data_IF_956791642941
#
_entry.id   IF_956791642941
#
_cell.length_a   1.000
_cell.length_b   1.000
_cell.length_c   1.000
_cell.angle_alpha   90.00
_cell.angle_beta   90.00
_cell.angle_gamma   90.00
#
_symmetry.space_group_name_H-M   'P 1'
#
loop_
_entity.id
_entity.type
_entity.pdbx_description
1 polymer ?
#
# COMPACT_ATOMS: atom_id res chain seq x y z
N UNK A 1 32.82 3.35 -33.57
CA UNK A 1 32.48 2.14 -32.48
C UNK A 1 33.26 2.31 -30.87
N UNK A 2 34.38 2.67 -30.88
CA UNK A 2 34.29 3.03 -29.46
C UNK A 2 33.45 3.76 -28.86
N UNK A 3 33.33 4.54 -28.91
CA UNK A 3 32.42 5.50 -28.47
C UNK A 3 30.92 5.15 -27.87
N UNK A 4 30.52 4.63 -28.46
CA UNK A 4 28.60 4.21 -28.48
C UNK A 4 29.22 2.15 -27.28
N UNK A 5 29.85 2.11 -27.49
CA UNK A 5 30.33 0.99 -26.41
C UNK A 5 30.61 1.36 -24.99
N UNK A 6 31.59 2.59 -24.90
CA UNK A 6 31.53 3.25 -23.86
C UNK A 6 30.43 3.74 -23.31
N UNK A 7 29.11 4.26 -23.91
CA UNK A 7 28.18 5.11 -23.43
C UNK A 7 27.53 3.98 -22.95
N UNK A 8 27.26 2.72 -23.85
CA UNK A 8 26.10 1.65 -23.08
C UNK A 8 26.96 1.26 -21.59
N UNK A 9 28.62 0.84 -21.56
CA UNK A 9 28.65 0.26 -20.62
C UNK A 9 28.84 1.58 -19.40
N UNK A 10 28.42 2.74 -19.46
CA UNK A 10 28.59 3.58 -18.79
C UNK A 10 26.76 3.82 -18.23
N UNK A 11 26.28 3.35 -19.25
CA UNK A 11 24.24 3.32 -18.53
C UNK A 11 24.26 1.70 -17.90
N UNK A 12 24.95 1.18 -18.48
CA UNK A 12 24.73 -0.26 -17.73
C UNK A 12 25.41 -0.23 -16.50
N UNK A 13 26.41 0.16 -15.92
CA UNK A 13 26.69 0.30 -14.67
C UNK A 13 26.41 2.07 -13.98
N UNK A 14 25.46 2.09 -14.69
CA UNK A 14 24.63 3.26 -14.01
C UNK A 14 22.92 2.88 -13.60
N UNK A 15 22.82 1.89 -14.16
CA UNK A 15 21.13 1.04 -14.54
C UNK A 15 21.46 -0.10 -13.45
N UNK A 16 22.49 -0.33 -12.69
CA UNK A 16 22.86 -1.84 -12.06
C UNK A 16 23.25 -0.80 -10.83
N UNK A 17 23.45 0.21 -10.71
CA UNK A 17 23.77 0.73 -9.74
C UNK A 17 22.43 1.29 -9.15
N UNK A 18 21.41 1.90 -9.93
CA UNK A 18 20.18 2.10 -9.61
C UNK A 18 19.18 1.21 -9.09
N UNK A 19 19.41 -0.43 -10.06
CA UNK A 19 18.70 -1.42 -9.34
C UNK A 19 19.11 -1.61 -8.01
N UNK A 20 20.66 -1.55 -7.53
CA UNK A 20 20.72 -2.09 -6.34
C UNK A 20 20.59 -0.97 -5.45
N UNK A 21 20.43 0.31 -5.50
CA UNK A 21 19.61 1.07 -4.49
C UNK A 21 18.35 1.32 -4.73
N UNK A 22 17.06 1.10 -5.52
CA UNK A 22 16.03 0.40 -5.54
C UNK A 22 15.42 -0.50 -4.67
N UNK A 23 16.10 -2.04 -5.23
CA UNK A 23 16.14 -2.99 -4.12
C UNK A 23 16.53 -2.86 -2.82
N UNK A 24 17.50 -1.99 -2.29
CA UNK A 24 17.27 -1.58 -0.97
C UNK A 24 16.42 -0.79 -0.56
N UNK A 25 16.17 -0.01 -0.95
CA UNK A 25 15.37 1.11 -0.23
C UNK A 25 13.95 1.41 -0.95
N UNK A 26 13.47 0.52 -1.69
CA UNK A 26 12.21 0.57 -2.18
C UNK A 26 10.53 0.43 -0.78
N UNK A 27 11.36 -0.67 -0.32
CA UNK A 27 10.49 -1.49 0.60
C UNK A 27 10.56 -0.38 2.17
N UNK A 28 11.93 -0.24 2.18
CA UNK A 28 11.73 0.76 3.49
C UNK A 28 10.92 1.94 3.10
N UNK A 29 10.89 2.61 2.50
CA UNK A 29 10.63 3.93 1.49
C UNK A 29 9.37 3.98 1.64
N UNK A 30 8.71 2.29 1.16
CA UNK A 30 7.16 2.16 0.99
C UNK A 30 6.37 2.06 2.56
N UNK A 31 7.05 1.46 3.60
CA UNK A 31 6.21 1.61 4.69
C UNK A 31 6.49 2.75 5.11
N UNK A 32 7.78 3.42 5.29
CA UNK A 32 7.93 4.99 5.97
C UNK A 32 6.70 5.58 5.32
N UNK A 33 6.81 5.71 4.10
CA UNK A 33 5.61 6.52 3.38
C UNK A 33 4.10 6.18 3.68
N UNK A 34 4.18 5.00 4.18
CA UNK A 34 2.71 4.79 4.72
C UNK A 34 2.17 5.40 5.62
N UNK A 35 3.42 4.50 6.80
CA UNK A 35 3.08 5.49 8.27
C UNK A 35 2.64 6.78 8.06
N UNK A 36 3.85 7.64 7.65
CA UNK A 36 3.56 9.15 7.26
C UNK A 36 2.31 9.50 6.86
N UNK A 37 1.82 8.89 5.76
CA UNK A 37 0.22 9.32 5.73
C UNK A 37 -0.97 8.34 6.22
N UNK A 38 -0.79 7.42 7.11
CA UNK A 38 -1.92 7.46 8.08
C UNK A 38 -1.99 7.75 9.65
N UNK A 39 -0.43 8.21 9.50
CA UNK A 39 -0.57 9.15 10.97
C UNK A 39 -0.43 10.98 10.73
N UNK A 40 -0.81 11.29 9.14
CA UNK A 40 -1.34 12.56 9.23
C UNK A 40 -2.45 12.36 9.01
N UNK A 41 -3.19 11.65 8.45
CA UNK A 41 -4.61 11.45 8.10
C UNK A 41 -5.47 11.20 9.59
N UNK A 42 -4.96 10.23 10.08
CA UNK A 42 -5.68 9.89 11.47
C UNK A 42 -5.34 11.18 12.57
N UNK A 43 -4.21 11.83 12.45
CA UNK A 43 -3.98 12.96 13.30
C UNK A 43 -5.14 13.94 12.88
N UNK A 44 -5.11 14.59 11.42
CA UNK A 44 -6.48 15.71 10.78
C UNK A 44 -7.58 15.35 11.91
N UNK A 45 -8.00 13.88 11.44
CA UNK A 45 -9.78 13.75 12.46
C UNK A 45 -9.79 14.14 13.84
N UNK A 46 -8.59 14.31 14.51
CA UNK A 46 -8.90 14.67 15.68
C UNK A 46 -9.77 16.23 16.00
N UNK A 47 -9.58 16.97 14.57
CA UNK A 47 -9.93 18.23 14.48
C UNK A 47 -11.00 18.62 13.61
N UNK A 48 -12.36 18.75 14.03
CA UNK A 48 -13.52 18.71 13.47
C UNK A 48 -13.64 19.85 12.18
N UNK A 49 -13.84 19.06 11.45
CA UNK A 49 -14.07 20.16 9.83
C UNK A 49 -13.13 20.37 9.24
N UNK A 50 -11.94 20.20 9.48
CA UNK A 50 -10.82 19.99 7.72
C UNK A 50 -10.81 18.30 7.19
N UNK A 51 -11.88 17.16 8.02
CA UNK A 51 -11.96 16.39 6.76
C UNK A 51 -13.04 16.63 5.64
N UNK A 52 -12.55 16.69 4.23
CA UNK A 52 -14.01 16.72 3.35
C UNK A 52 -14.50 15.51 3.48
N UNK A 53 -14.31 14.47 4.01
CA UNK A 53 -14.78 13.77 3.88
C UNK A 53 -15.54 12.78 5.83
N UNK A 54 -15.41 13.91 6.59
CA UNK A 54 -15.95 13.49 8.14
C UNK A 54 -17.62 13.30 8.27
N UNK A 55 -17.99 14.01 7.59
CA UNK A 55 -19.75 13.71 7.16
C UNK A 55 -19.90 12.11 6.81
N UNK A 56 -19.18 11.77 5.48
CA UNK A 56 -19.40 10.50 4.95
C UNK A 56 -18.63 9.16 6.43
N UNK A 57 -17.77 9.45 6.83
CA UNK A 57 -16.78 8.66 7.40
C UNK A 57 -17.70 8.54 8.74
N UNK A 58 -18.24 9.19 9.22
CA UNK A 58 -18.64 9.73 10.57
C UNK A 58 -20.10 8.40 10.16
N UNK A 59 -21.07 8.79 9.22
CA UNK A 59 -22.37 8.23 9.08
C UNK A 59 -22.17 6.60 8.50
N UNK A 60 -21.02 6.33 7.94
CA UNK A 60 -20.13 5.09 7.74
C UNK A 60 -19.82 3.99 8.91
N UNK A 61 -19.02 4.81 9.61
CA UNK A 61 -18.28 4.06 10.85
C UNK A 61 -19.80 4.23 11.96
N UNK A 62 -21.05 4.97 11.65
CA UNK A 62 -22.44 4.57 12.24
C UNK A 62 -22.73 3.27 11.93
N UNK A 63 -23.05 3.00 10.67
CA UNK A 63 -23.64 2.14 10.08
C UNK A 63 -23.20 0.71 10.12
N UNK A 64 -21.32 0.82 10.30
CA UNK A 64 -20.40 -0.50 10.08
C UNK A 64 -20.54 -1.04 12.13
N UNK A 65 -20.74 -0.29 12.86
CA UNK A 65 -20.95 -0.21 14.41
C UNK A 65 -22.21 -0.54 15.01
N UNK A 66 -23.57 -0.22 13.68
CA UNK A 66 -24.77 -0.72 14.47
C UNK A 66 -25.67 -0.07 15.42
N UNK A 67 -24.46 1.49 15.21
CA UNK A 67 -25.31 2.45 15.83
C UNK A 67 -24.30 2.60 17.10
N UNK A 68 -23.16 1.70 17.65
CA UNK A 68 -22.77 2.27 19.03
C UNK A 68 -21.83 3.16 19.23
N UNK A 69 -20.98 3.41 17.71
CA UNK A 69 -20.14 4.68 17.88
C UNK A 69 -20.73 5.92 16.76
N UNK A 70 -21.33 6.52 17.31
CA UNK A 70 -21.60 7.92 16.21
C UNK A 70 -20.88 9.25 16.90
N UNK A 71 -20.85 10.11 15.91
CA UNK A 71 -20.20 11.07 15.88
C UNK A 71 -19.09 11.40 15.97
N UNK A 72 -18.47 12.47 16.93
CA UNK A 72 -17.15 12.76 17.27
C UNK A 72 -16.35 11.30 17.76
N UNK A 73 -17.13 10.27 18.64
CA UNK A 73 -16.82 8.77 19.48
C UNK A 73 -16.30 8.09 18.00
N UNK A 74 -16.79 7.98 17.29
CA UNK A 74 -16.38 7.14 15.88
C UNK A 74 -15.15 8.14 15.11
N UNK A 75 -15.38 9.09 14.80
CA UNK A 75 -13.78 9.70 14.32
C UNK A 75 -12.71 9.70 14.68
N UNK A 76 -12.92 10.01 16.36
CA UNK A 76 -11.57 9.89 17.40
C UNK A 76 -11.23 8.19 17.60
N UNK A 77 -12.50 7.14 17.15
CA UNK A 77 -12.17 5.61 17.22
C UNK A 77 -11.44 5.58 15.61
N UNK A 78 -11.88 5.70 14.75
CA UNK A 78 -11.24 5.63 13.43
C UNK A 78 -9.78 6.78 13.36
N UNK A 79 -9.62 7.67 13.49
CA UNK A 79 -8.01 8.74 13.69
C UNK A 79 -7.26 7.97 14.80
N UNK A 80 -7.58 7.19 15.83
CA UNK A 80 -6.87 6.86 16.65
C UNK A 80 -6.47 5.31 15.88
N UNK A 81 -6.87 4.63 15.39
CA UNK A 81 -7.03 3.21 14.92
C UNK A 81 -5.86 3.35 13.53
N UNK A 82 -5.94 4.69 12.74
CA UNK A 82 -4.86 5.19 11.53
C UNK A 82 -3.74 5.41 12.62
N UNK A 83 -3.35 6.44 13.31
CA UNK A 83 -2.23 7.19 14.00
C UNK A 83 -1.91 5.13 14.59
N UNK A 84 -2.32 4.43 15.01
CA UNK A 84 -2.06 3.19 15.61
C UNK A 84 -0.87 2.24 14.38
N UNK A 85 -1.73 2.28 13.69
CA UNK A 85 -1.42 1.76 12.62
C UNK A 85 -0.04 2.09 11.73
N UNK A 86 -0.31 3.90 11.83
CA UNK A 86 0.89 4.83 11.49
C UNK A 86 2.27 4.11 11.80
N UNK A 87 1.79 4.50 13.28
CA UNK A 87 3.24 4.47 13.99
C UNK A 87 3.59 2.79 14.14
N UNK A 88 2.85 1.76 13.97
CA UNK A 88 3.43 0.20 13.37
C UNK A 88 4.16 0.71 12.18
N UNK A 89 3.58 0.50 10.79
CA UNK A 89 4.65 1.12 10.47
C UNK A 89 5.75 2.01 10.13
N UNK A 90 5.54 3.34 10.63
CA UNK A 90 6.55 4.21 10.94
C UNK A 90 7.78 3.77 11.86
N UNK A 91 7.89 2.97 12.97
CA UNK A 91 8.44 2.75 13.48
C UNK A 91 8.83 0.99 13.41
N UNK A 92 8.32 0.44 12.74
CA UNK A 92 8.37 -0.90 12.17
C UNK A 92 7.82 -2.34 13.32
N UNK A 93 7.66 -1.41 14.29
CA UNK A 93 7.48 -2.25 15.32
C UNK A 93 6.33 -3.40 15.35
N UNK A 94 5.62 -4.23 15.48
CA UNK A 94 4.58 -4.76 15.23
C UNK A 94 3.60 -4.82 14.22
N UNK A 95 4.37 -5.20 13.17
CA UNK A 95 4.29 -4.93 11.40
C UNK A 95 2.75 -5.61 11.48
N UNK A 96 3.29 -6.67 11.42
CA UNK A 96 2.07 -7.97 11.84
C UNK A 96 0.96 -7.47 12.29
N UNK A 97 0.44 -7.12 13.36
CA UNK A 97 -0.37 -6.40 13.99
C UNK A 97 -1.15 -5.31 12.62
N UNK A 98 -0.02 -4.46 12.69
CA UNK A 98 -0.29 -3.14 11.80
C UNK A 98 -0.77 -3.46 10.67
N UNK A 99 -0.53 -4.46 9.72
CA UNK A 99 -1.17 -4.80 8.36
C UNK A 99 -2.57 -5.14 8.72
N UNK A 100 -2.90 -6.05 9.63
CA UNK A 100 -4.19 -6.75 9.92
C UNK A 100 -5.12 -5.64 10.39
N UNK A 101 -4.82 -4.43 11.15
CA UNK A 101 -5.21 -3.85 11.20
C UNK A 101 -5.41 -2.06 10.26
N UNK A 102 -4.60 -2.44 9.37
CA UNK A 102 -4.95 -1.46 8.13
C UNK A 102 -6.17 -2.07 7.37
N UNK A 103 -5.94 -3.77 6.93
CA UNK A 103 -5.92 -4.24 6.35
C UNK A 103 -8.12 -3.88 6.38
N UNK A 104 -8.21 -4.25 8.15
CA UNK A 104 -9.61 -4.15 8.31
C UNK A 104 -10.13 -2.53 8.70
N UNK A 105 -9.22 -1.96 8.71
CA UNK A 105 -9.22 -0.24 8.60
C UNK A 105 -10.01 0.22 7.30
N UNK A 106 -9.14 -0.62 6.04
CA UNK A 106 -9.70 -0.23 4.68
C UNK A 106 -10.83 -1.03 4.18
N UNK A 107 -11.15 -2.12 4.62
CA UNK A 107 -12.42 -2.44 4.24
C UNK A 107 -13.41 -1.31 5.08
N UNK A 108 -13.53 -0.75 6.24
CA UNK A 108 -14.23 0.34 6.43
C UNK A 108 -14.17 1.77 6.10
N UNK A 109 -12.83 2.14 5.48
CA UNK A 109 -12.85 3.22 4.85
C UNK A 109 -13.43 3.37 3.38
N UNK A 110 -13.31 2.18 3.02
CA UNK A 110 -14.17 1.74 1.25
C UNK A 110 -15.15 0.92 1.08
N UNK A 111 -16.13 0.95 2.31
CA UNK A 111 -17.30 0.20 2.71
C UNK A 111 -18.22 1.50 1.96
N UNK A 112 -18.08 3.22 1.96
CA UNK A 112 -18.83 3.84 1.67
C UNK A 112 -19.18 3.39 -0.13
N UNK A 113 -18.29 3.28 -0.39
CA UNK A 113 -18.64 3.00 -1.96
C UNK A 113 -19.71 1.85 -2.52
N UNK A 114 -20.52 0.93 -1.26
CA UNK A 114 -21.09 0.35 -1.46
C UNK A 114 -22.64 0.89 -0.60
N UNK A 115 -21.83 1.28 0.30
CA UNK A 115 -23.28 2.20 1.12
C UNK A 115 -23.94 3.12 1.09
N UNK A 116 -22.90 4.08 0.21
CA UNK A 116 -23.36 5.15 -0.20
C UNK A 116 -23.12 5.33 -2.00
N UNK A 117 -23.41 4.94 -2.65
CA UNK A 117 -23.13 5.01 -4.19
C UNK A 117 -23.44 6.16 -4.95
N UNK A 118 -24.97 6.45 -4.32
CA UNK A 118 -25.39 7.65 -4.90
C UNK A 118 -24.69 8.84 -4.56
N UNK A 119 -23.67 8.95 -3.53
CA UNK A 119 -23.53 9.98 -2.62
C UNK A 119 -22.20 10.18 -3.55
N UNK A 120 -21.56 9.21 -4.30
CA UNK A 120 -20.29 9.25 -4.62
C UNK A 120 -19.84 9.46 -5.93
N UNK A 121 -20.96 9.40 -6.52
CA UNK A 121 -21.27 8.96 -8.56
C UNK A 121 -22.29 10.40 -8.67
N UNK A 122 -21.81 10.83 -9.52
CA UNK A 122 -23.55 12.00 -9.95
C UNK A 122 -23.50 11.06 -10.96
N UNK A 123 -24.84 11.01 -11.77
CA UNK A 123 -25.83 10.81 -12.57
C UNK A 123 -25.55 12.34 -13.37
N UNK A 124 -26.07 12.16 -14.79
CA UNK A 124 -26.04 10.77 -15.92
C UNK A 124 -24.57 10.14 -16.13
N UNK A 125 -23.48 10.98 -16.09
CA UNK A 125 -22.48 10.58 -16.36
C UNK A 125 -21.68 10.08 -15.10
N UNK A 126 -21.01 8.59 -14.41
CA UNK A 126 -20.72 8.10 -13.05
C UNK A 126 -19.37 8.93 -13.41
N UNK A 127 -19.01 10.18 -12.80
CA UNK A 127 -18.07 11.09 -12.29
C UNK A 127 -17.74 11.17 -10.85
N UNK A 128 -16.50 10.57 -10.69
CA UNK A 128 -16.29 10.42 -9.24
C UNK A 128 -16.64 12.28 -8.51
N UNK A 129 -16.96 11.67 -7.41
CA UNK A 129 -16.55 12.98 -6.56
C UNK A 129 -15.40 13.20 -5.91
N UNK A 130 -15.02 14.28 -5.52
CA UNK A 130 -13.79 14.18 -4.88
C UNK A 130 -13.53 12.94 -3.62
N UNK A 131 -14.74 12.98 -3.08
CA UNK A 131 -15.13 12.03 -1.92
C UNK A 131 -14.63 10.67 -2.49
N UNK A 132 -15.39 9.92 -4.08
CA UNK A 132 -15.26 8.82 -4.00
C UNK A 132 -13.57 8.73 -4.65
N UNK A 133 -12.79 9.86 -5.48
CA UNK A 133 -11.45 10.03 -5.79
C UNK A 133 -10.46 9.80 -4.28
N UNK A 134 -10.97 10.36 -3.10
CA UNK A 134 -10.08 10.22 -2.00
C UNK A 134 -10.16 8.73 -1.63
N UNK A 135 -11.64 7.50 -1.44
CA UNK A 135 -11.53 6.51 -1.07
C UNK A 135 -11.28 5.65 -2.39
N UNK A 136 -11.31 6.20 -3.91
CA UNK A 136 -10.47 4.93 -4.19
C UNK A 136 -9.12 4.79 -4.68
N UNK A 137 -8.09 5.80 -4.15
CA UNK A 137 -6.96 5.99 -4.24
C UNK A 137 -6.49 4.88 -2.91
N UNK A 138 -7.19 5.05 -2.19
CA UNK A 138 -6.52 4.16 -1.38
C UNK A 138 -6.40 2.79 -1.84
N UNK A 139 -6.73 1.72 -2.75
CA UNK A 139 -6.28 0.80 -3.21
C UNK A 139 -5.09 0.25 -3.36
N UNK A 140 -4.46 1.87 -3.62
CA UNK A 140 -2.54 2.06 -3.72
C UNK A 140 -2.47 1.30 -1.92
N UNK A 141 -2.92 1.95 -1.48
CA UNK A 141 -2.47 1.95 0.37
C UNK A 141 -2.88 0.22 0.63
N UNK A 142 -3.95 -0.27 0.28
CA UNK A 142 -3.90 -1.60 0.35
C UNK A 142 -2.60 -2.31 -0.61
N UNK A 143 -2.23 -2.24 -1.84
CA UNK A 143 -1.63 -3.44 -2.34
C UNK A 143 -0.02 -2.66 -1.78
N UNK A 144 -0.10 -1.75 -1.56
CA UNK A 144 1.86 -1.03 -0.44
C UNK A 144 1.31 -2.31 0.40
N UNK A 145 0.52 -2.20 1.58
CA UNK A 145 0.35 -3.08 2.47
C UNK A 145 0.55 -4.68 2.31
N UNK A 146 -0.04 -5.43 1.33
CA UNK A 146 0.62 -6.58 0.73
C UNK A 146 2.14 -6.79 0.05
N UNK A 147 2.61 -5.82 -0.53
CA UNK A 147 4.06 -5.69 -0.43
C UNK A 147 4.60 -5.90 0.75
N UNK A 148 4.74 -4.67 1.44
CA UNK A 148 5.08 -5.51 2.92
C UNK A 148 4.43 -6.06 3.49
N UNK A 149 3.82 -6.97 4.02
CA UNK A 149 3.18 -8.39 4.63
C UNK A 149 4.00 -8.89 3.79
N UNK A 150 4.13 -9.24 2.24
CA UNK A 150 4.99 -10.28 1.66
C UNK A 150 6.43 -10.19 1.86
N UNK A 151 7.06 -9.67 2.71
CA UNK A 151 8.43 -9.28 3.49
C UNK A 151 8.61 -10.17 4.31
N UNK A 152 7.46 -10.71 5.09
CA UNK A 152 7.16 -11.27 6.43
C UNK A 152 7.35 -13.70 5.72
N UNK A 153 6.71 -13.71 5.16
CA UNK A 153 6.29 -14.83 4.08
C UNK A 153 7.74 -15.16 3.28
N UNK A 154 8.97 -14.51 3.56
CA UNK A 154 10.12 -13.91 2.88
C UNK A 154 10.70 -13.87 1.51
N UNK A 155 9.39 -13.34 1.21
CA UNK A 155 8.94 -12.31 -0.42
C UNK A 155 10.77 -11.45 -0.65
N UNK A 156 11.52 -11.39 -1.26
CA UNK A 156 12.71 -10.56 -1.50
C UNK A 156 12.58 -10.04 -3.18
N UNK A 157 12.75 -8.51 -2.93
CA UNK A 157 13.51 -8.42 -4.22
C UNK A 157 14.42 -8.49 -4.60
N UNK A 158 14.81 -9.48 -5.95
CA UNK A 158 16.47 -9.40 -6.23
C UNK A 158 17.03 -8.85 -7.46
N UNK A 159 18.10 -7.75 -7.72
CA UNK A 159 18.44 -7.38 -8.55
C UNK A 159 18.97 -8.24 -9.68
N UNK A 160 18.29 -8.55 -10.31
CA UNK A 160 19.33 -9.07 -11.32
C UNK A 160 19.59 -8.42 -12.51
N UNK A 161 21.33 -8.54 -12.67
CA UNK A 161 21.51 -7.50 -13.85
C UNK A 161 21.16 -8.11 -14.95
N UNK A 162 20.28 -7.20 -15.55
CA UNK A 162 20.16 -7.70 -17.27
C UNK A 162 20.83 -6.32 -18.00
N UNK A 163 21.82 -6.93 -18.85
CA UNK A 163 22.56 -6.05 -19.89
C UNK A 163 20.92 -5.17 -20.62
N UNK A 164 21.37 -3.63 -20.94
CA UNK A 164 20.58 -3.28 -21.16
C UNK A 164 19.72 -3.71 -22.86
N UNK A 165 20.86 -4.29 -23.46
CA UNK A 165 21.08 -4.46 -24.88
C UNK A 165 19.99 -6.21 -24.99
N UNK A 166 19.86 -6.81 -23.89
CA UNK A 166 18.92 -7.69 -24.00
C UNK A 166 17.39 -7.88 -23.21
N UNK A 167 17.12 -6.30 -22.45
CA UNK A 167 16.04 -5.71 -22.36
C UNK A 167 15.31 -5.22 -23.23
N UNK A 168 15.55 -4.58 -24.32
CA UNK A 168 14.69 -4.08 -25.21
C UNK A 168 13.75 -4.76 -26.16
N UNK A 169 14.24 -6.29 -25.90
CA UNK A 169 13.26 -7.37 -26.68
C UNK A 169 12.39 -8.37 -25.83
N UNK A 170 12.55 -7.65 -24.46
CA UNK A 170 11.85 -9.05 -23.93
C UNK A 170 10.92 -8.48 -23.05
N UNK A 171 9.42 -8.52 -22.76
CA UNK A 171 8.27 -7.87 -22.28
C UNK A 171 8.71 -8.10 -20.36
N UNK A 172 8.05 -7.41 -19.85
CA UNK A 172 8.34 -7.07 -18.50
C UNK A 172 8.43 -8.63 -17.66
N UNK A 173 9.50 -8.78 -17.00
CA UNK A 173 9.50 -10.52 -16.64
C UNK A 173 8.29 -10.95 -15.45
N UNK A 174 7.04 -11.50 -15.64
CA UNK A 174 6.28 -11.81 -14.84
C UNK A 174 6.90 -12.03 -13.11
N UNK A 175 5.83 -11.83 -12.32
CA UNK A 175 6.45 -12.13 -10.61
C UNK A 175 6.66 -13.43 -10.13
N UNK A 176 7.90 -14.40 -10.42
CA UNK A 176 7.97 -15.98 -10.28
C UNK A 176 7.34 -16.10 -9.10
N UNK A 177 6.44 -17.08 -8.86
CA UNK A 177 5.63 -17.17 -7.65
C UNK A 177 6.63 -19.15 -7.18
N UNK A 178 8.33 -18.70 -6.98
CA UNK A 178 9.18 -20.13 -7.08
C UNK A 178 8.46 -20.78 -5.55
N UNK A 179 7.39 -21.76 -5.72
CA UNK A 179 7.01 -22.35 -4.62
C UNK A 179 8.14 -23.65 -4.51
N UNK A 180 9.34 -23.62 -3.55
CA UNK A 180 10.10 -24.90 -3.34
C UNK A 180 8.89 -25.33 -2.99
N UNK A 181 9.65 -26.97 -3.41
CA UNK A 181 8.62 -28.05 -3.10
C UNK A 181 9.60 -28.46 -1.63
N UNK A 182 9.04 -28.55 -1.11
CA UNK A 182 9.79 -29.22 0.38
C UNK A 182 10.18 -30.29 -0.08
N UNK A 183 11.26 -30.62 0.43
CA UNK A 183 12.55 -31.65 0.24
C UNK A 183 11.75 -32.59 1.30
N UNK A 184 10.85 -33.27 0.88
CA UNK A 184 10.37 -34.59 1.85
C UNK A 184 10.86 -35.95 0.62
N UNK A 185 12.59 -35.95 0.52
CA UNK A 185 12.79 -37.71 -0.02
C UNK A 185 13.90 -37.53 0.67
N UNK A 186 13.91 -37.72 2.16
CA UNK A 186 15.05 -38.62 2.61
C UNK A 186 14.30 -39.63 3.86
N UNK A 187 14.07 -40.79 3.73
CA UNK A 187 13.63 -41.50 4.51
C UNK A 187 13.37 -43.20 3.95
N UNK A 188 14.66 -43.92 3.05
CA UNK A 188 14.84 -45.02 3.04
C UNK A 188 15.80 -45.08 4.10
N UNK A 189 15.48 -45.88 5.08
CA UNK A 189 16.27 -47.56 5.65
C UNK A 189 15.04 -47.63 6.37
#
# INVERSE_FOLDING_TARGET
MNLFVNLFDRFDRLDTRMNHWLVAHSIPLLRIGMGIVFLVFGALKFFPGISPIEDLATRTTQVLTFGILSGHSAMNFVAGLECLIGLSFLTGRFLRVGVWLMAAQMIGAMSPLVLFPYELFHSPFPAPTLAAQYIIKDIILVAAGMVIASTWTGARIVAEPKSFRNSLGKPVPKVQRSLQPSLQDQTTY
#
